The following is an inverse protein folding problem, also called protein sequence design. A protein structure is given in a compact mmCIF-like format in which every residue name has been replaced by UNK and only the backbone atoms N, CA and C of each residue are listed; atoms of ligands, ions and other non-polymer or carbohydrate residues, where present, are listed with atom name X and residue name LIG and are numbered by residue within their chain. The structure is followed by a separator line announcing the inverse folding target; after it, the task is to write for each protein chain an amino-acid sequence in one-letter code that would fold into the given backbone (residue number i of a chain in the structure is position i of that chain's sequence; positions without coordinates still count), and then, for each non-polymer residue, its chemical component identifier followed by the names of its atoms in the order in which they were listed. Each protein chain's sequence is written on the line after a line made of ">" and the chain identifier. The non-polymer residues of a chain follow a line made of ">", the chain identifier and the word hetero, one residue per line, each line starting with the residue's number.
data_IF_412607479941
#
_entry.id   IF_412607479941
#
_cell.length_a   1.000
_cell.length_b   1.000
_cell.length_c   1.000
_cell.angle_alpha   90.00
_cell.angle_beta   90.00
_cell.angle_gamma   90.00
#
_symmetry.space_group_name_H-M   'P 1'
#
loop_
_entity.id
_entity.type
_entity.pdbx_description
1 polymer ?
#
# COMPACT_ATOMS: atom_id res chain seq x y z
N UNK A 1 -4.10 18.49 23.15
CA UNK A 1 -3.41 17.73 23.94
C UNK A 1 -1.88 16.85 22.81
N UNK A 2 -3.02 16.16 21.91
CA UNK A 2 -2.18 15.40 20.56
C UNK A 2 -1.46 16.72 19.93
N UNK A 3 -1.63 17.35 19.29
CA UNK A 3 -0.83 18.71 18.91
C UNK A 3 0.35 18.73 19.49
N UNK A 4 0.09 18.85 21.13
CA UNK A 4 1.19 18.96 21.78
C UNK A 4 2.11 18.05 21.94
N UNK A 5 1.61 16.68 22.04
CA UNK A 5 2.15 15.15 22.10
C UNK A 5 3.08 15.84 20.33
N UNK A 6 2.28 15.70 19.52
CA UNK A 6 2.93 15.49 17.78
C UNK A 6 3.82 16.65 17.62
N UNK A 7 4.13 17.92 18.19
CA UNK A 7 4.84 18.92 17.78
C UNK A 7 6.03 19.18 19.07
N UNK A 8 5.77 18.50 20.14
CA UNK A 8 6.68 18.45 21.54
C UNK A 8 7.51 17.03 21.72
N UNK A 9 7.09 15.93 20.90
CA UNK A 9 8.16 14.80 21.40
C UNK A 9 9.66 15.35 20.00
N UNK A 10 10.77 15.27 20.54
CA UNK A 10 12.07 15.47 20.17
C UNK A 10 13.21 14.10 19.81
N UNK A 11 12.05 13.05 19.82
CA UNK A 11 12.67 11.56 19.89
C UNK A 11 12.15 11.01 18.64
N UNK A 12 12.54 10.05 17.65
CA UNK A 12 11.87 8.94 17.12
C UNK A 12 11.73 7.91 18.19
N UNK A 13 9.83 7.39 17.36
CA UNK A 13 9.50 6.28 18.18
C UNK A 13 9.31 4.81 16.99
N UNK A 14 9.40 3.99 17.91
CA UNK A 14 8.92 3.13 17.39
C UNK A 14 7.75 2.90 16.33
N UNK A 15 6.81 2.88 16.94
CA UNK A 15 5.67 2.80 16.65
C UNK A 15 4.49 3.97 16.64
N UNK A 16 3.69 4.48 16.53
CA UNK A 16 2.18 5.45 16.74
C UNK A 16 1.47 4.86 16.12
N UNK A 17 0.28 4.94 17.25
CA UNK A 17 -0.92 4.49 16.87
C UNK A 17 -1.93 5.72 17.15
N UNK A 18 -3.08 5.99 15.98
CA UNK A 18 -3.62 6.99 16.40
C UNK A 18 -5.37 6.69 16.01
N UNK A 19 -5.78 6.53 16.80
CA UNK A 19 -7.85 6.82 16.42
C UNK A 19 -8.33 8.32 16.07
N UNK A 20 -7.27 9.36 15.79
CA UNK A 20 -7.93 10.47 15.62
C UNK A 20 -8.62 11.03 14.60
N UNK A 21 -9.93 10.93 14.93
CA UNK A 21 -10.65 11.25 13.38
C UNK A 21 -10.67 12.51 12.77
N UNK A 22 -10.37 13.64 13.48
CA UNK A 22 -10.32 14.98 13.19
C UNK A 22 -8.80 15.69 13.24
N UNK A 23 -8.26 15.92 12.44
CA UNK A 23 -6.60 16.35 12.15
C UNK A 23 -6.37 17.72 11.45
N UNK A 24 -7.21 18.53 11.92
CA UNK A 24 -6.92 20.29 11.63
C UNK A 24 -5.71 20.38 12.06
N UNK A 25 -4.80 20.89 10.70
CA UNK A 25 -3.30 21.36 11.46
C UNK A 25 -2.12 20.45 11.30
N UNK A 26 -2.32 18.99 11.08
CA UNK A 26 -1.04 18.79 10.89
C UNK A 26 -0.48 17.95 9.98
N UNK A 27 0.76 19.33 9.05
CA UNK A 27 0.79 18.90 8.17
C UNK A 27 2.11 18.02 7.95
N UNK A 28 3.21 17.68 9.25
CA UNK A 28 4.28 16.59 8.82
C UNK A 28 3.87 16.01 10.60
N UNK A 29 5.09 14.98 11.18
CA UNK A 29 5.63 14.68 12.31
C UNK A 29 6.74 15.21 12.46
N UNK A 30 7.04 15.59 13.79
CA UNK A 30 8.58 16.43 14.24
C UNK A 30 9.57 15.42 14.35
N UNK A 31 8.82 13.78 14.24
CA UNK A 31 9.62 12.71 14.74
C UNK A 31 9.43 12.18 13.55
N UNK A 32 10.45 11.05 13.86
CA UNK A 32 10.22 9.21 12.92
C UNK A 32 9.83 8.86 13.78
N UNK A 33 8.76 7.81 12.90
CA UNK A 33 7.78 6.69 13.03
C UNK A 33 8.55 5.12 12.43
N UNK A 34 9.53 4.51 13.33
CA UNK A 34 10.97 3.76 12.02
C UNK A 34 10.14 2.27 11.95
N UNK A 35 9.23 1.87 12.99
CA UNK A 35 8.74 0.36 12.54
C UNK A 35 7.04 0.36 12.47
N UNK A 36 6.47 1.15 12.87
CA UNK A 36 4.94 1.13 12.47
C UNK A 36 4.03 2.51 12.58
N UNK A 37 3.27 2.58 11.84
CA UNK A 37 2.29 3.80 11.83
C UNK A 37 1.02 3.05 11.67
N UNK A 38 0.13 2.91 12.78
CA UNK A 38 -1.34 2.72 12.57
C UNK A 38 -2.27 4.01 12.27
N UNK A 39 -3.35 3.65 11.77
CA UNK A 39 -4.50 5.15 11.81
C UNK A 39 -5.63 4.58 11.42
N UNK A 40 -6.55 4.56 12.32
CA UNK A 40 -7.97 4.42 11.93
C UNK A 40 -9.46 5.39 13.15
N UNK A 41 -10.03 5.93 12.03
CA UNK A 41 -10.17 6.51 11.05
C UNK A 41 -9.23 7.28 10.68
N UNK A 42 -8.37 7.88 9.77
CA UNK A 42 -7.49 8.67 9.33
C UNK A 42 -7.92 9.65 8.44
N UNK A 43 -9.01 10.74 8.78
CA UNK A 43 -9.12 12.01 7.31
C UNK A 43 -8.42 13.28 6.94
N UNK A 44 -7.26 13.58 8.38
CA UNK A 44 -6.80 14.34 7.95
C UNK A 44 -5.30 13.82 7.39
N UNK A 45 -5.25 12.48 7.07
CA UNK A 45 -3.64 12.10 6.74
C UNK A 45 -4.36 12.40 5.11
N UNK A 46 -2.85 12.65 4.67
CA UNK A 46 -2.56 13.60 3.64
C UNK A 46 -1.09 13.02 2.57
N UNK A 47 -1.44 13.08 1.48
CA UNK A 47 -0.17 12.85 0.50
C UNK A 47 1.01 13.36 1.11
N UNK A 48 1.24 14.47 1.58
CA UNK A 48 2.72 15.27 2.20
C UNK A 48 2.71 14.12 3.29
N UNK A 49 2.06 14.05 4.11
CA UNK A 49 2.43 13.03 5.29
C UNK A 49 2.87 11.55 4.78
N UNK A 50 2.29 11.33 4.21
CA UNK A 50 2.61 9.42 3.34
C UNK A 50 4.07 9.74 2.79
N UNK A 51 4.34 10.68 2.23
CA UNK A 51 5.82 10.87 1.48
C UNK A 51 6.69 11.14 2.32
N UNK A 52 6.48 11.95 3.56
CA UNK A 52 7.87 12.34 4.39
C UNK A 52 8.18 11.45 5.43
N UNK A 53 6.64 10.26 5.72
CA UNK A 53 7.46 9.41 6.29
C UNK A 53 8.50 8.15 5.81
N UNK A 54 9.71 7.42 6.68
CA UNK A 54 10.03 6.37 6.41
C UNK A 54 10.37 5.45 7.60
N UNK A 55 8.78 4.78 7.61
CA UNK A 55 8.34 3.79 8.03
C UNK A 55 8.40 2.13 7.72
N UNK A 56 9.02 1.38 8.12
CA UNK A 56 8.71 -0.22 7.71
C UNK A 56 7.35 -0.24 7.49
N UNK A 57 6.27 0.08 8.37
CA UNK A 57 5.04 -0.45 8.02
C UNK A 57 4.36 0.61 7.94
N UNK A 58 3.20 1.03 7.32
CA UNK A 58 2.02 1.74 7.34
C UNK A 58 0.84 1.15 7.04
N UNK A 59 -0.07 1.41 8.24
CA UNK A 59 -1.56 0.79 8.43
C UNK A 59 -3.00 2.09 8.33
N UNK A 60 -3.77 2.26 7.23
CA UNK A 60 -4.72 3.40 7.52
C UNK A 60 -5.99 2.63 6.76
N UNK A 61 -6.69 2.39 7.91
CA UNK A 61 -8.18 2.26 7.57
C UNK A 61 -9.11 2.76 6.88
N UNK A 62 -8.62 4.41 6.38
CA UNK A 62 -9.59 4.76 6.19
C UNK A 62 -9.22 6.15 5.66
N UNK A 63 -8.75 6.69 4.08
CA UNK A 63 -8.43 7.90 3.66
C UNK A 63 -9.01 8.26 2.77
N UNK A 64 -8.99 9.69 2.61
CA UNK A 64 -9.78 10.40 1.08
C UNK A 64 -8.47 10.35 -0.03
N UNK A 65 -7.40 9.76 -0.13
CA UNK A 65 -6.56 10.03 -0.91
C UNK A 65 -7.86 9.48 -2.67
N UNK A 66 -7.01 9.79 -3.58
CA UNK A 66 -7.17 9.83 -5.17
C UNK A 66 -6.70 8.75 -5.53
N UNK A 67 -6.94 8.82 -7.02
CA UNK A 67 -6.24 7.90 -7.62
C UNK A 67 -4.95 8.49 -7.94
N UNK A 68 -4.90 9.41 -8.33
CA UNK A 68 -3.56 10.45 -8.67
C UNK A 68 -2.91 10.97 -7.30
N UNK A 69 -3.49 10.97 -5.98
CA UNK A 69 -2.40 11.07 -4.53
C UNK A 69 -1.76 9.21 -4.31
N UNK A 70 -2.54 7.97 -4.86
CA UNK A 70 -1.85 7.33 -4.58
C UNK A 70 -0.40 6.51 -6.13
N UNK A 71 -1.25 7.12 -7.05
CA UNK A 71 0.16 7.71 -8.11
C UNK A 71 1.42 8.19 -7.83
N UNK A 72 0.97 9.50 -7.25
CA UNK A 72 2.25 9.82 -6.65
C UNK A 72 3.20 9.18 -5.76
N UNK A 73 2.25 9.13 -5.06
CA UNK A 73 3.47 8.04 -3.98
C UNK A 73 3.99 7.16 -4.59
N UNK A 74 3.65 5.93 -5.42
CA UNK A 74 3.74 4.83 -5.90
C UNK A 74 5.32 5.65 -6.97
N UNK A 75 5.04 6.27 -7.64
CA UNK A 75 6.09 6.98 -8.18
C UNK A 75 7.05 7.41 -7.66
N UNK A 76 6.76 8.28 -6.69
CA UNK A 76 7.88 8.59 -5.55
C UNK A 76 8.74 7.30 -5.27
N UNK A 77 8.20 6.70 -4.26
CA UNK A 77 8.40 5.22 -4.14
C UNK A 77 9.16 4.63 -5.29
N UNK A 78 8.95 4.45 -6.46
CA UNK A 78 9.78 4.09 -7.99
C UNK A 78 11.11 4.70 -8.03
N UNK A 79 10.66 5.73 -7.83
CA UNK A 79 12.11 6.96 -8.19
C UNK A 79 13.04 7.17 -6.61
N UNK A 80 12.76 6.21 -5.71
CA UNK A 80 13.25 6.07 -4.19
C UNK A 80 13.81 7.52 -3.32
N UNK A 81 12.53 8.46 -3.97
CA UNK A 81 12.68 9.38 -3.08
C UNK A 81 11.45 9.55 -1.78
N UNK A 82 10.77 8.74 -1.79
CA UNK A 82 10.06 8.75 -0.17
C UNK A 82 10.19 6.81 0.23
N UNK A 83 9.86 7.02 1.60
CA UNK A 83 9.52 5.28 2.38
C UNK A 83 10.57 4.33 1.94
N UNK A 84 12.20 5.07 2.01
CA UNK A 84 13.02 4.10 1.71
C UNK A 84 13.03 2.67 2.68
N UNK A 85 12.78 2.83 3.99
CA UNK A 85 12.75 1.63 4.46
C UNK A 85 11.79 0.41 4.63
N UNK A 86 10.78 1.20 3.52
CA UNK A 86 9.10 0.72 3.42
C UNK A 86 9.42 -0.96 2.90
N UNK A 87 8.86 -1.85 4.11
CA UNK A 87 8.44 -3.41 3.91
C UNK A 87 6.87 -3.63 3.77
N UNK A 88 5.75 -2.88 4.11
CA UNK A 88 4.45 -2.83 4.07
C UNK A 88 3.75 -1.25 4.44
N UNK A 89 2.72 -1.24 3.20
CA UNK A 89 1.46 -0.42 2.96
C UNK A 89 0.19 -0.96 2.99
N UNK A 90 -0.77 -0.66 3.94
CA UNK A 90 -2.17 -1.36 4.28
C UNK A 90 -3.32 0.15 4.20
N UNK A 91 -3.63 0.54 2.62
CA UNK A 91 -4.40 1.70 2.63
C UNK A 91 -5.87 1.33 2.25
N UNK A 92 -6.87 1.74 3.22
CA UNK A 92 -8.24 1.78 2.59
C UNK A 92 -8.48 2.98 1.85
N UNK A 93 -9.45 3.61 0.36
CA UNK A 93 -9.84 4.40 0.12
C UNK A 93 -11.22 4.38 0.74
N UNK A 94 -11.45 5.87 0.89
CA UNK A 94 -13.30 5.82 1.01
C UNK A 94 -13.64 5.74 -0.43
N UNK A 95 -13.58 5.96 -1.18
CA UNK A 95 -14.23 5.37 -2.53
C UNK A 95 -13.26 4.39 -3.43
N UNK A 96 -13.92 3.23 -4.30
CA UNK A 96 -12.77 2.82 -5.01
C UNK A 96 -11.85 3.71 -5.78
N UNK A 97 -10.58 3.27 -6.07
CA UNK A 97 -9.77 3.75 -7.23
C UNK A 97 -9.97 3.11 -8.33
N UNK A 98 -9.83 3.31 -10.00
CA UNK A 98 -9.15 2.77 -10.70
C UNK A 98 -7.83 2.16 -10.90
N UNK A 99 -7.28 1.28 -10.91
CA UNK A 99 -6.32 0.40 -10.88
C UNK A 99 -5.17 0.75 -11.82
N UNK A 100 -5.90 1.56 -12.96
CA UNK A 100 -5.35 2.19 -14.04
C UNK A 100 -4.75 3.78 -14.07
N UNK A 101 -5.45 4.42 -13.44
CA UNK A 101 -5.23 5.58 -13.16
C UNK A 101 -4.12 5.66 -11.64
N UNK A 102 -4.25 4.39 -10.60
CA UNK A 102 -3.38 4.54 -9.62
C UNK A 102 -2.10 4.18 -10.55
N UNK A 103 -1.90 3.24 -11.31
CA UNK A 103 -0.41 2.62 -11.22
C UNK A 103 -0.21 3.31 -12.90
N UNK A 104 -0.85 4.55 -13.12
CA UNK A 104 -0.05 5.20 -14.49
C UNK A 104 1.28 5.85 -14.29
N UNK A 105 2.07 5.26 -15.55
CA UNK A 105 3.45 5.20 -15.47
C UNK A 105 4.98 4.74 -14.54
N UNK A 106 3.84 3.65 -13.67
CA UNK A 106 4.17 2.93 -12.76
C UNK A 106 5.17 1.55 -13.46
N UNK A 107 4.80 1.38 -14.99
CA UNK A 107 5.00 0.17 -15.60
C UNK A 107 5.08 -1.38 -14.51
N UNK A 108 3.32 -1.06 -14.44
CA UNK A 108 3.22 -2.45 -13.52
C UNK A 108 3.05 -4.19 -14.29
N UNK A 109 3.40 -4.69 -13.95
CA UNK A 109 3.27 -6.02 -14.66
C UNK A 109 2.20 -6.74 -13.61
N UNK A 110 1.67 -7.34 -14.35
CA UNK A 110 0.39 -7.91 -13.97
C UNK A 110 0.58 -9.87 -13.68
N UNK A 111 0.90 -9.98 -12.72
CA UNK A 111 1.83 -11.20 -12.67
C UNK A 111 0.10 -12.29 -12.07
N UNK A 112 0.47 -13.74 -13.12
CA UNK A 112 -0.41 -15.00 -13.25
C UNK A 112 -0.38 -15.25 -11.15
N UNK A 113 -1.42 -15.25 -10.53
CA UNK A 113 -0.87 -16.17 -9.39
C UNK A 113 -1.22 -17.69 -9.32
N UNK A 114 -1.07 -18.57 -10.40
CA UNK A 114 -1.00 -19.73 -10.69
C UNK A 114 0.49 -19.76 -10.86
N UNK A 115 1.45 -19.02 -11.26
CA UNK A 115 2.96 -19.30 -11.77
C UNK A 115 3.73 -18.08 -10.56
N UNK A 116 3.15 -17.29 -9.90
CA UNK A 116 3.92 -16.06 -9.29
C UNK A 116 3.36 -16.03 -7.78
N UNK A 117 4.10 -16.59 -7.06
CA UNK A 117 4.52 -16.46 -5.68
C UNK A 117 5.53 -16.17 -4.75
N UNK A 118 5.15 -15.34 -3.85
CA UNK A 118 6.50 -13.88 -3.20
C UNK A 118 5.87 -14.83 -1.51
N UNK A 119 6.95 -14.98 -0.87
CA UNK A 119 6.58 -14.55 0.79
C UNK A 119 7.67 -13.92 1.42
N UNK A 120 6.81 -13.21 2.50
CA UNK A 120 7.07 -11.96 3.35
C UNK A 120 7.50 -12.53 4.96
N UNK A 121 8.36 -12.64 5.27
CA UNK A 121 8.73 -12.85 6.96
C UNK A 121 7.70 -12.14 7.50
N UNK A 122 6.89 -12.94 8.47
CA UNK A 122 5.96 -12.57 9.54
C UNK A 122 6.62 -12.86 11.23
N UNK A 123 6.34 -12.22 12.23
CA UNK A 123 6.56 -12.55 13.52
C UNK A 123 6.49 -13.59 14.46
N UNK A 124 5.26 -14.28 13.01
CA UNK A 124 4.45 -15.99 13.46
C UNK A 124 4.90 -17.25 12.28
N UNK A 125 5.33 -16.67 11.50
CA UNK A 125 6.23 -17.24 9.81
C UNK A 125 6.15 -16.48 8.58
N UNK A 126 5.20 -16.79 7.43
CA UNK A 126 5.12 -16.22 6.66
C UNK A 126 3.58 -15.85 6.18
N UNK A 127 3.78 -14.79 4.80
CA UNK A 127 2.53 -13.72 4.11
C UNK A 127 3.20 -14.56 3.15
N UNK A 128 2.27 -15.23 2.14
CA UNK A 128 2.39 -15.78 0.99
C UNK A 128 1.47 -14.80 0.00
N UNK A 129 1.88 -14.25 -1.12
CA UNK A 129 1.29 -13.39 -1.67
C UNK A 129 1.25 -14.49 -3.34
N UNK A 130 0.56 -14.61 -3.68
CA UNK A 130 -0.18 -15.40 -5.50
C UNK A 130 0.02 -14.19 -6.30
N UNK A 131 0.53 -14.10 -7.78
CA UNK A 131 0.49 -12.84 -8.33
C UNK A 131 0.58 -11.60 -7.89
N UNK A 132 -0.76 -10.67 -8.28
CA UNK A 132 -0.39 -9.64 -7.89
C UNK A 132 -0.03 -8.36 -8.84
N UNK A 133 0.55 -6.80 -8.84
CA UNK A 133 0.83 -6.08 -9.76
C UNK A 133 2.36 -5.86 -9.32
N UNK A 134 3.19 -6.37 -10.02
CA UNK A 134 4.82 -6.31 -9.55
C UNK A 134 5.26 -4.53 -10.23
N UNK A 135 5.72 -3.79 -9.27
CA UNK A 135 6.41 -2.23 -9.85
C UNK A 135 7.85 -2.38 -9.04
N UNK A 136 9.04 -1.98 -9.89
CA UNK A 136 9.98 -1.69 -9.37
C UNK A 136 10.78 -0.64 -9.08
N UNK A 137 11.23 -0.07 -8.07
CA UNK A 137 12.13 1.06 -7.69
C UNK A 137 13.08 1.32 -8.51
N UNK A 138 13.89 1.86 -8.71
CA UNK A 138 15.16 2.20 -9.65
C UNK A 138 16.21 1.85 -8.94
N UNK A 139 16.21 1.43 -7.79
CA UNK A 139 17.33 0.28 -7.64
C UNK A 139 17.24 -1.18 -7.35
N UNK A 140 16.25 -1.69 -7.92
CA UNK A 140 15.42 -2.73 -8.43
C UNK A 140 14.90 -3.21 -7.29
N UNK A 141 14.58 -2.83 -5.72
CA UNK A 141 13.60 -3.64 -5.00
C UNK A 141 12.37 -3.62 -5.67
N UNK A 142 11.31 -4.74 -5.11
CA UNK A 142 10.47 -4.67 -5.58
C UNK A 142 9.03 -4.93 -4.64
N UNK A 143 8.27 -4.07 -5.14
CA UNK A 143 6.80 -3.53 -4.86
C UNK A 143 5.72 -4.65 -5.10
N UNK A 144 5.13 -5.65 -4.67
CA UNK A 144 3.99 -5.82 -5.13
C UNK A 144 2.53 -5.56 -4.58
N UNK A 145 1.87 -4.96 -5.06
CA UNK A 145 0.41 -4.45 -4.81
C UNK A 145 -0.63 -5.95 -5.15
N UNK A 146 -1.04 -6.81 -3.81
CA UNK A 146 -2.14 -7.95 -3.51
C UNK A 146 -3.19 -7.26 -4.32
N UNK A 147 -3.63 -8.44 -5.06
CA UNK A 147 -4.89 -8.18 -5.94
C UNK A 147 -6.34 -9.32 -5.35
N UNK A 148 -5.17 -10.26 -4.51
CA UNK A 148 -6.09 -11.81 -4.18
C UNK A 148 -6.75 -11.04 -2.85
N UNK A 149 -7.82 -11.70 -2.00
CA UNK A 149 -8.52 -11.34 -1.02
C UNK A 149 -7.93 -12.55 -0.03
N UNK A 150 -7.19 -13.26 0.21
CA UNK A 150 -7.06 -14.15 1.04
C UNK A 150 -5.47 -13.62 1.50
N UNK A 151 -5.35 -14.12 2.81
CA UNK A 151 -4.36 -13.68 3.42
C UNK A 151 -3.46 -15.41 3.97
N UNK A 152 -2.03 -15.76 3.14
CA UNK A 152 -1.96 -17.13 3.48
C UNK A 152 -0.57 -16.94 4.11
N UNK A 153 -1.06 -17.34 5.66
CA UNK A 153 -0.14 -18.28 6.57
C UNK A 153 0.52 -19.31 6.95
N UNK A 154 0.09 -20.18 5.98
CA UNK A 154 0.90 -21.65 5.88
C UNK A 154 1.26 -21.84 3.87
N UNK A 155 2.54 -21.89 4.20
CA UNK A 155 2.48 -22.81 3.01
C UNK A 155 1.33 -23.33 2.39
N UNK A 156 1.59 -23.76 1.22
CA UNK A 156 0.65 -24.87 0.50
C UNK A 156 -0.49 -25.12 0.10
N UNK A 157 -1.43 -24.35 -0.45
CA UNK A 157 -2.46 -24.42 -1.29
C UNK A 157 -2.41 -23.91 -2.45
N UNK A 158 -1.25 -23.42 -3.11
CA UNK A 158 -1.47 -22.06 -4.26
C UNK A 158 -2.58 -21.19 -4.10
N UNK A 159 -2.66 -20.33 -5.17
CA UNK A 159 -3.70 -18.96 -5.45
C UNK A 159 -4.89 -20.00 -5.38
N UNK A 160 -6.58 -19.42 -4.44
CA UNK A 160 -7.28 -20.18 -4.29
C UNK A 160 -8.28 -20.16 -5.83
N UNK A 161 -9.02 -20.66 -6.18
CA UNK A 161 -9.86 -20.44 -7.17
C UNK A 161 -10.63 -19.05 -7.32
N UNK A 162 -11.20 -18.87 -6.39
CA UNK A 162 -11.60 -17.19 -5.87
C UNK A 162 -10.42 -15.95 -6.97
N UNK A 163 -8.97 -16.48 -6.57
CA UNK A 163 -8.05 -15.69 -6.53
C UNK A 163 -8.00 -15.68 -8.20
N UNK A 164 -8.23 -17.25 -9.04
CA UNK A 164 -7.24 -17.31 -10.13
C UNK A 164 -9.01 -16.49 -11.05
N UNK A 165 -10.14 -16.90 -10.52
CA UNK A 165 -11.56 -16.10 -11.53
C UNK A 165 -10.77 -14.93 -11.50
N UNK A 166 -10.50 -14.25 -10.48
CA UNK A 166 -10.89 -12.86 -10.01
C UNK A 166 -9.44 -12.09 -10.94
N UNK A 167 -8.56 -12.57 -11.26
CA UNK A 167 -7.27 -12.65 -11.92
C UNK A 167 -7.91 -12.84 -13.38
N UNK A 168 -8.09 -13.56 -13.75
CA UNK A 168 -8.92 -13.64 -15.45
C UNK A 168 -9.78 -12.53 -15.75
N UNK A 169 -10.75 -12.06 -14.76
CA UNK A 169 -11.41 -11.27 -15.21
C UNK A 169 -10.83 -9.76 -15.08
N UNK A 170 -10.12 -9.70 -14.51
CA UNK A 170 -9.09 -7.86 -14.51
C UNK A 170 -8.52 -8.21 -15.15
N UNK A 171 -7.35 -9.17 -15.90
CA UNK A 171 -6.86 -9.31 -17.18
C UNK A 171 -7.33 -8.58 -17.59
N UNK A 172 -7.96 -9.17 -18.53
CA UNK A 172 -8.73 -8.62 -19.58
C UNK A 172 -9.29 -7.40 -19.33
N UNK A 173 -9.70 -6.51 -18.22
CA UNK A 173 -9.71 -4.85 -18.00
C UNK A 173 -7.91 -4.69 -18.21
N UNK A 174 -7.24 -5.01 -17.31
CA UNK A 174 -5.76 -4.72 -17.99
C UNK A 174 -4.96 -4.58 -19.14
N UNK A 175 -5.54 -5.62 -19.65
CA UNK A 175 -4.96 -5.16 -20.87
C UNK A 175 -5.64 -4.86 -22.32
N UNK A 176 -7.04 -4.23 -22.03
CA UNK A 176 -7.47 -3.32 -22.84
C UNK A 176 -7.46 -2.28 -22.99
N UNK A 177 -7.29 -1.19 -23.88
CA UNK A 177 -6.84 -0.05 -23.57
C UNK A 177 -8.48 1.21 -23.39
N UNK A 178 -9.65 0.73 -24.24
CA UNK A 178 -11.00 1.19 -24.29
C UNK A 178 -11.46 0.01 -23.54
N UNK A 179 -11.36 -0.73 -22.03
CA UNK A 179 -12.18 -1.40 -21.61
C UNK A 179 -13.35 -0.28 -21.04
N UNK A 180 -14.75 -0.87 -21.64
CA UNK A 180 -16.22 0.12 -20.97
C UNK A 180 -16.10 -0.44 -19.65
N UNK A 181 -15.58 -1.10 -18.93
CA UNK A 181 -15.49 -1.40 -17.17
C UNK A 181 -13.73 -0.71 -16.84
N UNK A 182 -14.29 -0.27 -15.32
CA UNK A 182 -13.43 0.20 -14.43
C UNK A 182 -12.83 -0.76 -13.57
N UNK A 183 -11.02 -1.22 -13.46
CA UNK A 183 -11.06 -2.54 -12.26
C UNK A 183 -10.89 -1.07 -10.83
N UNK A 184 -11.98 -1.36 -10.05
CA UNK A 184 -11.82 -0.38 -9.01
C UNK A 184 -11.61 -1.38 -7.84
N UNK A 185 -10.53 -0.29 -7.05
CA UNK A 185 -10.14 -0.79 -5.93
C UNK A 185 -10.49 -0.09 -4.75
N UNK A 186 -10.51 -0.86 -2.91
CA UNK A 186 -10.78 0.36 -1.89
C UNK A 186 -9.65 -0.17 -1.38
N UNK A 187 -8.71 -0.88 -1.26
CA UNK A 187 -7.46 -1.72 -0.29
C UNK A 187 -6.41 -1.73 -1.57
N UNK A 188 -5.66 -0.99 -0.77
CA UNK A 188 -4.25 -1.42 -1.26
C UNK A 188 -3.18 -1.91 -0.56
N UNK A 189 -3.17 -3.17 -0.51
CA UNK A 189 -2.09 -3.80 0.01
C UNK A 189 -0.83 -4.11 -0.90
N UNK A 190 0.13 -3.50 0.04
CA UNK A 190 1.42 -3.53 -1.31
C UNK A 190 2.71 -3.45 0.14
N UNK A 191 3.18 -4.75 -0.60
CA UNK A 191 4.36 -5.47 0.41
C UNK A 191 5.88 -5.13 -0.83
N UNK A 192 6.75 -4.76 0.36
CA UNK A 192 8.30 -4.79 -0.60
C UNK A 192 9.24 -5.82 -0.14
N UNK A 193 10.05 -6.40 -1.06
CA UNK A 193 11.09 -7.24 -1.46
C UNK A 193 12.46 -6.65 -1.86
#
# INVERSE_FOLDING_TARGET
>A
MFELFMNGLQRSVGELITHQKDGKGYKNLNFQVNTYFFADPCLWFNLEFLLSMDSKGISIHTTNFSAEDLNVFLRSWQEGKTNWNLEQVKLRTYYARDMKEVLKGCKGEYMDPRTTKLSEPRSQGYQWIYGGIHIRRNDGRLAVIQTGFDDYYVEDNGASEREIRTYLATRQVWESENSRYAWCEHWFRIYVF
#
